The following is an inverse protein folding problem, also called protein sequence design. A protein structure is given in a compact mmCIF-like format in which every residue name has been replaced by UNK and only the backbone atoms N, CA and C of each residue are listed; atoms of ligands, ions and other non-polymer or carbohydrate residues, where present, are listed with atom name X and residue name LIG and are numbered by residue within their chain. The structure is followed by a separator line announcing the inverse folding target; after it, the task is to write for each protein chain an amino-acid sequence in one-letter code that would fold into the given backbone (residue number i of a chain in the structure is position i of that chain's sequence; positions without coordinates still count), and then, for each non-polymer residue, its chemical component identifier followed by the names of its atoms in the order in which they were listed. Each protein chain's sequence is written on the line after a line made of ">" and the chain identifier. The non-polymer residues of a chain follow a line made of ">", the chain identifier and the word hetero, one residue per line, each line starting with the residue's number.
data_IF_968087692814
#
_entry.id   IF_968087692814
#
_cell.length_a   1.000
_cell.length_b   1.000
_cell.length_c   1.000
_cell.angle_alpha   90.00
_cell.angle_beta   90.00
_cell.angle_gamma   90.00
#
_symmetry.space_group_name_H-M   'P 1'
#
loop_
_entity.id
_entity.type
_entity.pdbx_description
1 polymer ?
#
# COMPACT_ATOMS: atom_id res chain seq x y z
N UNK A 1 -42.13 -15.14 40.26
CA UNK A 1 -40.79 -14.64 41.28
C UNK A 1 -40.79 -13.43 40.30
N UNK A 2 -41.36 -11.74 40.76
CA UNK A 2 -40.73 -11.39 42.04
C UNK A 2 -39.75 -10.57 40.73
N UNK A 3 -39.60 -9.16 40.25
CA UNK A 3 -40.36 -7.89 40.35
C UNK A 3 -38.78 -6.70 40.38
N UNK A 4 -38.60 -6.10 39.39
CA UNK A 4 -38.04 -5.43 39.28
C UNK A 4 -37.42 -4.56 40.89
N UNK A 5 -36.35 -3.85 41.02
CA UNK A 5 -36.02 -2.85 41.78
C UNK A 5 -35.41 -1.82 41.12
N UNK A 6 -35.93 -0.46 41.76
CA UNK A 6 -35.81 0.86 41.40
C UNK A 6 -35.23 1.52 42.53
N UNK A 7 -34.84 2.54 42.17
CA UNK A 7 -34.44 3.55 43.05
C UNK A 7 -32.83 3.90 43.74
N UNK A 8 -32.15 4.94 44.01
CA UNK A 8 -32.63 6.22 44.02
C UNK A 8 -31.70 7.31 43.28
N UNK A 9 -32.20 8.45 42.77
CA UNK A 9 -31.94 9.69 42.66
C UNK A 9 -31.29 10.67 44.32
N UNK A 10 -30.10 11.08 44.14
CA UNK A 10 -29.92 12.04 45.30
C UNK A 10 -29.72 13.56 43.94
N UNK A 11 -30.05 14.51 44.41
CA UNK A 11 -29.98 15.79 44.48
C UNK A 11 -29.58 16.53 45.30
N UNK A 12 -28.46 17.43 45.38
CA UNK A 12 -28.24 18.30 46.00
C UNK A 12 -28.02 19.47 45.49
N UNK A 13 -28.18 20.65 46.00
CA UNK A 13 -28.84 21.68 45.54
C UNK A 13 -27.87 23.11 46.10
N UNK A 14 -26.91 23.79 45.01
CA UNK A 14 -27.08 24.81 45.14
C UNK A 14 -26.36 26.18 45.84
N UNK A 15 -26.37 27.14 45.22
CA UNK A 15 -26.09 28.36 46.16
C UNK A 15 -24.65 28.75 46.41
N UNK A 16 -23.44 30.15 45.81
CA UNK A 16 -24.18 31.53 44.95
C UNK A 16 -23.07 32.11 44.77
N UNK A 17 -22.72 33.10 44.15
CA UNK A 17 -23.02 34.77 44.17
C UNK A 17 -22.51 34.85 42.85
N UNK A 18 -23.50 35.90 42.23
CA UNK A 18 -23.32 37.48 41.37
C UNK A 18 -22.11 37.85 40.76
N UNK A 19 -22.14 38.36 39.60
CA UNK A 19 -23.06 39.16 38.92
C UNK A 19 -23.11 39.63 37.95
N UNK A 20 -23.54 40.68 37.44
CA UNK A 20 -23.74 41.35 36.35
C UNK A 20 -22.71 41.71 35.24
N UNK A 21 -23.00 40.79 33.54
CA UNK A 21 -22.61 41.28 32.46
C UNK A 21 -23.72 41.03 31.39
N UNK A 22 -24.15 41.73 31.20
CA UNK A 22 -25.45 41.76 30.09
C UNK A 22 -24.44 41.29 28.69
N UNK A 23 -25.32 40.45 27.93
CA UNK A 23 -24.85 40.44 26.45
C UNK A 23 -26.40 40.30 25.31
N UNK A 24 -26.66 40.78 24.84
CA UNK A 24 -27.99 40.54 24.34
C UNK A 24 -27.86 39.39 22.73
N UNK A 25 -28.61 39.24 22.54
CA UNK A 25 -28.98 37.88 20.89
C UNK A 25 -28.03 38.36 20.25
N UNK A 26 -27.97 36.89 19.47
CA UNK A 26 -27.83 36.46 18.19
C UNK A 26 -27.32 37.52 17.26
N UNK A 27 -25.68 36.99 16.69
CA UNK A 27 -25.53 35.95 15.47
C UNK A 27 -25.11 35.21 15.47
N UNK A 28 -25.74 34.32 14.59
CA UNK A 28 -25.30 33.07 14.11
C UNK A 28 -24.27 33.78 12.68
N UNK A 29 -22.91 33.39 13.34
CA UNK A 29 -22.09 33.57 12.56
C UNK A 29 -22.39 31.92 12.36
N UNK A 30 -22.40 31.84 10.74
CA UNK A 30 -22.48 30.08 10.37
C UNK A 30 -20.91 30.62 10.32
N UNK A 31 -20.40 29.45 10.67
CA UNK A 31 -19.66 28.96 10.40
C UNK A 31 -19.38 28.33 8.53
N UNK A 32 -18.90 28.94 7.74
CA UNK A 32 -18.61 28.43 6.45
C UNK A 32 -17.54 27.38 6.76
N UNK A 33 -18.21 25.75 7.05
CA UNK A 33 -17.22 24.78 6.79
C UNK A 33 -16.79 24.45 5.34
N UNK A 34 -15.76 25.53 5.50
CA UNK A 34 -14.96 24.92 4.38
C UNK A 34 -14.79 23.45 4.29
N UNK A 35 -14.97 23.06 3.04
CA UNK A 35 -15.03 21.51 2.63
C UNK A 35 -13.30 21.50 2.31
N UNK A 36 -13.01 20.76 3.86
CA UNK A 36 -11.34 20.38 3.59
C UNK A 36 -11.73 19.19 2.10
N UNK A 37 -10.74 19.73 1.34
CA UNK A 37 -10.47 19.00 0.15
C UNK A 37 -9.32 17.88 1.18
N UNK A 38 -10.03 16.65 1.52
CA UNK A 38 -8.80 15.89 1.39
C UNK A 38 -8.53 15.36 0.28
N UNK A 39 -6.96 15.74 0.28
CA UNK A 39 -5.88 15.84 -1.53
C UNK A 39 -5.93 14.11 -0.48
N UNK A 40 -6.23 13.46 -1.79
CA UNK A 40 -5.96 12.43 -1.67
C UNK A 40 -4.27 11.82 -1.97
N UNK A 41 -3.76 11.40 -0.92
CA UNK A 41 -2.47 11.01 -0.76
C UNK A 41 -1.97 10.23 -0.98
N UNK A 42 -1.31 9.99 -2.20
CA UNK A 42 -1.12 9.23 -3.31
C UNK A 42 0.18 8.43 -2.58
N UNK A 43 0.27 7.25 -2.05
CA UNK A 43 1.62 6.57 -2.22
C UNK A 43 2.63 6.45 -2.63
N UNK A 44 4.11 6.64 -2.50
CA UNK A 44 5.18 6.87 -3.52
C UNK A 44 5.46 5.36 -3.71
N UNK A 45 5.36 4.59 -3.00
CA UNK A 45 5.45 2.85 -4.02
C UNK A 45 4.46 2.48 -5.55
N UNK A 46 2.96 3.62 -5.61
CA UNK A 46 2.47 3.32 -6.90
C UNK A 46 2.36 3.94 -7.21
N UNK A 47 2.71 2.69 -8.24
CA UNK A 47 3.24 3.23 -9.97
C UNK A 47 3.18 2.02 -11.21
N UNK A 48 3.44 2.19 -12.04
CA UNK A 48 4.53 1.15 -13.32
C UNK A 48 5.91 0.84 -12.69
N UNK A 49 5.99 0.35 -12.91
CA UNK A 49 7.89 -0.26 -12.94
C UNK A 49 7.95 -1.41 -14.61
N UNK A 50 8.84 -1.50 -14.97
CA UNK A 50 9.52 -2.13 -15.99
C UNK A 50 10.93 -3.01 -15.77
N UNK A 51 11.70 -3.88 -16.31
CA UNK A 51 12.62 -4.31 -16.77
C UNK A 51 12.87 -5.79 -17.25
N UNK A 52 13.99 -5.90 -17.45
CA UNK A 52 14.56 -7.19 -18.02
C UNK A 52 15.21 -7.96 -17.13
N UNK A 53 14.64 -8.88 -17.24
CA UNK A 53 15.43 -9.86 -15.96
C UNK A 53 15.84 -11.34 -16.76
N UNK A 54 16.30 -12.27 -15.87
CA UNK A 54 17.01 -13.19 -16.36
C UNK A 54 15.81 -14.53 -16.50
N UNK A 55 15.33 -15.28 -17.49
CA UNK A 55 14.53 -16.46 -17.50
C UNK A 55 14.04 -16.83 -16.16
N UNK A 56 12.55 -17.35 -15.93
CA UNK A 56 12.23 -17.90 -14.62
C UNK A 56 12.63 -19.01 -13.90
N UNK A 57 13.25 -19.62 -14.64
CA UNK A 57 14.57 -20.94 -14.06
C UNK A 57 16.15 -20.45 -13.65
N UNK A 58 16.61 -19.08 -14.56
CA UNK A 58 17.82 -18.79 -13.82
C UNK A 58 17.44 -17.98 -12.72
N UNK A 59 18.82 -17.88 -12.17
CA UNK A 59 19.58 -17.16 -11.00
C UNK A 59 20.45 -15.91 -10.98
N UNK A 60 20.77 -15.93 -12.67
CA UNK A 60 20.88 -14.93 -13.39
C UNK A 60 21.18 -14.86 -15.05
N UNK A 61 21.82 -13.71 -15.40
CA UNK A 61 21.46 -13.80 -17.18
C UNK A 61 22.11 -14.74 -17.89
N UNK A 62 21.66 -15.68 -18.26
CA UNK A 62 22.36 -17.12 -18.97
C UNK A 62 22.49 -17.29 -20.17
N UNK A 63 23.43 -17.85 -20.76
CA UNK A 63 23.41 -17.58 -22.15
C UNK A 63 22.92 -18.09 -23.11
N UNK A 64 21.66 -19.36 -23.35
CA UNK A 64 21.00 -20.08 -23.62
C UNK A 64 19.37 -19.26 -23.17
N UNK A 65 19.21 -18.35 -22.92
CA UNK A 65 18.11 -17.13 -22.85
C UNK A 65 18.13 -15.92 -22.79
N UNK A 66 17.09 -15.22 -24.00
CA UNK A 66 17.40 -13.77 -24.09
C UNK A 66 16.42 -12.98 -22.59
N UNK A 67 16.30 -13.74 -22.08
CA UNK A 67 15.89 -12.98 -20.49
C UNK A 67 14.26 -12.86 -20.71
N UNK A 68 13.23 -12.41 -19.60
CA UNK A 68 12.24 -11.95 -19.72
C UNK A 68 11.72 -10.75 -19.81
N UNK A 69 11.09 -9.86 -20.60
CA UNK A 69 10.30 -8.48 -20.32
C UNK A 69 9.12 -8.37 -18.85
N UNK A 70 9.40 -7.92 -17.73
CA UNK A 70 8.47 -7.77 -16.98
C UNK A 70 7.86 -6.33 -17.03
N UNK A 71 6.87 -6.21 -16.94
CA UNK A 71 5.81 -4.97 -16.06
C UNK A 71 5.02 -5.23 -15.32
N UNK A 72 5.47 -4.53 -13.82
CA UNK A 72 4.47 -4.56 -12.32
C UNK A 72 4.19 -3.50 -12.40
N UNK A 73 2.48 -3.42 -12.23
CA UNK A 73 1.80 -1.66 -11.72
C UNK A 73 1.34 -2.64 -10.20
N UNK A 74 1.50 -1.62 -9.11
CA UNK A 74 1.04 -1.15 -7.87
C UNK A 74 0.01 -0.33 -7.50
N UNK A 75 -0.80 -0.36 -7.48
CA UNK A 75 -2.25 0.01 -7.17
C UNK A 75 -2.46 0.85 -5.57
N UNK A 76 -2.96 1.72 -5.52
CA UNK A 76 -3.06 2.11 -4.29
C UNK A 76 -4.14 1.49 -3.30
N UNK A 77 -4.76 0.96 -3.71
CA UNK A 77 -5.89 -0.17 -3.47
C UNK A 77 -5.31 -1.75 -2.76
N UNK A 78 -4.59 -1.50 -2.77
CA UNK A 78 -3.52 -2.78 -2.68
C UNK A 78 -3.37 -4.42 -3.58
N UNK A 79 -4.00 -3.63 -4.64
CA UNK A 79 -3.89 -4.79 -5.94
C UNK A 79 -2.41 -4.55 -6.59
N UNK A 80 -2.47 -5.52 -7.64
CA UNK A 80 -1.46 -5.47 -8.35
C UNK A 80 -2.01 -5.90 -9.87
N UNK A 81 -1.10 -6.06 -10.92
CA UNK A 81 -1.05 -6.72 -12.65
C UNK A 81 0.17 -6.40 -12.77
N UNK A 82 0.67 -7.88 -13.06
CA UNK A 82 2.38 -8.31 -13.12
C UNK A 82 2.11 -8.86 -14.85
N UNK A 83 3.46 -8.35 -15.82
CA UNK A 83 2.97 -9.02 -17.23
C UNK A 83 4.01 -9.69 -17.14
N UNK A 84 4.51 -10.87 -17.37
CA UNK A 84 5.60 -11.18 -17.82
C UNK A 84 5.62 -12.13 -19.01
N UNK A 85 6.42 -11.63 -20.11
CA UNK A 85 6.92 -11.96 -21.55
C UNK A 85 8.47 -12.80 -21.73
N UNK A 86 8.37 -13.95 -21.77
CA UNK A 86 9.51 -14.25 -22.19
C UNK A 86 10.31 -14.07 -23.69
N UNK A 87 11.36 -13.50 -23.99
CA UNK A 87 11.88 -13.13 -25.55
C UNK A 87 12.11 -13.68 -26.33
N UNK A 88 12.61 -15.42 -25.64
CA UNK A 88 12.99 -16.48 -26.78
C UNK A 88 11.90 -16.37 -27.70
N UNK A 89 10.91 -15.51 -28.33
CA UNK A 89 10.28 -15.60 -29.57
C UNK A 89 9.30 -17.05 -29.64
N UNK A 90 9.00 -17.11 -28.17
CA UNK A 90 7.66 -17.87 -27.46
C UNK A 90 6.52 -17.00 -26.92
N UNK A 91 5.88 -15.62 -27.81
CA UNK A 91 5.92 -14.32 -27.23
C UNK A 91 4.45 -14.44 -25.85
N UNK A 92 3.98 -15.79 -25.55
CA UNK A 92 2.70 -15.89 -24.78
C UNK A 92 3.40 -14.81 -23.34
N UNK A 93 2.93 -13.68 -22.84
CA UNK A 93 2.31 -12.82 -21.93
C UNK A 93 2.12 -13.59 -20.94
N UNK A 94 2.00 -13.86 -19.81
CA UNK A 94 1.58 -14.18 -18.33
C UNK A 94 0.79 -13.01 -17.99
N UNK A 95 -0.38 -12.91 -17.74
CA UNK A 95 -0.42 -11.68 -17.19
C UNK A 95 -1.26 -12.41 -15.89
N UNK A 96 -1.04 -11.98 -14.60
CA UNK A 96 -1.17 -12.09 -13.28
C UNK A 96 -1.71 -10.62 -12.97
N UNK A 97 -2.78 -11.04 -12.02
CA UNK A 97 -3.49 -9.66 -11.22
C UNK A 97 -3.69 -10.39 -9.80
N UNK A 98 -3.77 -9.80 -8.79
CA UNK A 98 -4.10 -9.85 -7.34
C UNK A 98 -3.76 -8.95 -6.09
N UNK A 99 -3.56 -9.41 -5.32
CA UNK A 99 -3.60 -8.56 -3.83
C UNK A 99 -1.98 -8.86 -3.76
N UNK A 100 -1.90 -7.56 -2.75
CA UNK A 100 -0.40 -7.51 -2.33
C UNK A 100 -0.16 -7.05 -0.61
N UNK A 101 0.74 -7.49 -0.19
CA UNK A 101 0.78 -7.69 0.82
C UNK A 101 2.14 -6.57 1.91
N UNK A 102 2.25 -6.14 2.47
CA UNK A 102 3.56 -5.57 3.05
C UNK A 102 3.78 -6.43 4.13
N UNK A 103 5.14 -6.64 4.49
CA UNK A 103 5.46 -7.55 5.43
C UNK A 103 6.29 -6.68 6.47
N UNK A 104 6.39 -5.52 6.29
CA UNK A 104 7.24 -4.33 7.04
C UNK A 104 6.02 -2.98 7.29
N UNK A 105 6.42 -2.59 8.06
CA UNK A 105 5.56 -1.23 8.80
C UNK A 105 6.03 -0.16 7.74
N UNK A 106 7.50 -0.52 7.05
CA UNK A 106 7.99 0.73 6.42
C UNK A 106 7.56 0.63 4.82
N UNK A 107 6.99 -0.78 4.55
CA UNK A 107 6.36 -0.94 3.45
C UNK A 107 6.99 -0.69 2.55
N UNK A 108 8.68 -1.40 2.17
CA UNK A 108 9.41 -2.03 1.67
C UNK A 108 9.76 -3.49 1.36
N UNK A 109 9.01 -4.06 1.96
CA UNK A 109 9.14 -5.51 1.86
C UNK A 109 8.11 -6.20 1.23
N UNK A 110 7.61 -6.15 0.08
CA UNK A 110 6.47 -6.76 -0.92
C UNK A 110 6.18 -7.99 -1.17
N UNK A 111 4.94 -8.43 -0.91
CA UNK A 111 4.86 -10.03 -1.36
C UNK A 111 3.77 -9.77 -2.48
N UNK A 112 3.40 -10.53 -3.87
CA UNK A 112 2.44 -10.85 -4.94
C UNK A 112 1.79 -11.77 -4.34
N UNK A 113 0.70 -11.65 -3.49
CA UNK A 113 -0.29 -12.63 -3.41
C UNK A 113 -0.43 -13.61 -5.11
N UNK A 114 -0.42 -14.79 -4.56
CA UNK A 114 -0.78 -16.02 -5.56
C UNK A 114 -0.05 -16.22 -6.88
N UNK A 115 1.20 -15.43 -6.62
CA UNK A 115 2.37 -15.76 -7.49
C UNK A 115 3.32 -16.65 -7.12
N UNK A 116 3.73 -17.82 -7.55
CA UNK A 116 4.25 -18.73 -7.73
C UNK A 116 6.13 -18.93 -7.42
N UNK A 117 6.33 -17.92 -8.11
CA UNK A 117 7.49 -17.36 -8.10
C UNK A 117 8.36 -15.98 -8.43
N UNK A 118 9.49 -15.64 -7.87
CA UNK A 118 9.81 -13.88 -7.82
C UNK A 118 8.55 -13.50 -7.56
N UNK A 119 8.20 -13.57 -6.45
CA UNK A 119 6.72 -12.68 -5.44
C UNK A 119 7.12 -12.36 -4.21
N UNK A 120 8.43 -12.19 -3.90
CA UNK A 120 9.05 -10.94 -3.29
C UNK A 120 9.66 -10.04 -3.42
N UNK A 121 9.72 -8.78 -3.24
CA UNK A 121 9.75 -7.89 -4.08
C UNK A 121 10.44 -6.87 -2.61
N UNK A 122 11.26 -6.00 -3.11
CA UNK A 122 12.01 -4.51 -1.69
C UNK A 122 11.64 -3.41 -2.81
N UNK A 123 10.69 -2.35 -2.56
CA UNK A 123 9.97 -1.33 -3.01
C UNK A 123 11.30 -0.35 -2.60
N UNK A 124 12.11 0.42 -3.82
CA UNK A 124 12.61 1.23 -3.13
C UNK A 124 12.07 2.86 -3.33
N UNK A 125 11.07 3.44 -2.76
CA UNK A 125 10.36 4.59 -2.91
C UNK A 125 11.44 6.00 -2.90
N UNK A 126 12.25 5.84 -2.79
CA UNK A 126 13.02 6.85 -2.82
C UNK A 126 13.99 7.33 -4.57
N UNK A 127 14.46 5.70 -5.11
CA UNK A 127 14.83 5.18 -6.15
C UNK A 127 14.05 5.35 -7.14
N UNK A 128 12.76 4.93 -7.20
CA UNK A 128 11.45 4.84 -7.87
C UNK A 128 11.73 3.66 -9.06
N UNK A 129 12.39 2.37 -7.97
CA UNK A 129 12.73 0.51 -8.15
C UNK A 129 12.13 -0.26 -7.30
N UNK A 130 11.79 -1.15 -7.88
CA UNK A 130 11.35 -2.50 -7.36
C UNK A 130 12.32 -3.45 -7.81
N UNK A 131 12.89 -4.06 -6.61
CA UNK A 131 13.79 -5.00 -6.65
C UNK A 131 13.30 -6.59 -6.29
N UNK A 132 13.46 -7.74 -7.45
CA UNK A 132 12.58 -8.61 -7.51
C UNK A 132 13.58 -9.58 -6.49
N UNK A 133 13.44 -10.09 -5.89
CA UNK A 133 13.94 -10.99 -4.56
C UNK A 133 14.12 -12.21 -4.12
N UNK A 134 14.65 -13.41 -4.22
CA UNK A 134 14.45 -14.90 -3.91
C UNK A 134 13.52 -15.02 -2.97
N UNK A 135 12.66 -16.15 -3.72
CA UNK A 135 11.36 -17.03 -3.18
C UNK A 135 11.49 -17.25 -2.16
N UNK A 136 11.09 -17.33 -0.88
CA UNK A 136 11.02 -17.98 0.06
C UNK A 136 11.79 -17.30 1.50
N UNK A 137 12.73 -16.60 1.24
CA UNK A 137 13.87 -15.68 1.61
C UNK A 137 13.91 -14.35 1.71
N UNK A 138 13.27 -14.02 0.49
CA UNK A 138 13.74 -12.27 0.05
C UNK A 138 15.02 -11.92 0.30
N UNK A 139 16.01 -12.26 0.37
CA UNK A 139 17.23 -12.24 -0.05
C UNK A 139 17.64 -11.65 -1.40
N UNK A 140 18.23 -10.94 -1.71
CA UNK A 140 19.16 -10.06 -2.98
C UNK A 140 19.47 -11.79 -3.68
N UNK A 141 18.78 -11.62 -5.28
CA UNK A 141 20.10 -12.77 -6.14
C UNK A 141 21.43 -12.07 -6.19
N UNK A 142 22.14 -12.64 -6.37
CA UNK A 142 23.85 -12.68 -6.66
C UNK A 142 24.08 -11.44 -7.36
N UNK A 143 23.39 -11.37 -8.45
CA UNK A 143 23.28 -10.29 -9.46
C UNK A 143 21.84 -9.56 -9.44
N UNK A 144 21.71 -8.97 -8.17
CA UNK A 144 20.84 -8.13 -7.51
C UNK A 144 20.30 -7.32 -8.89
N UNK A 145 20.91 -6.71 -9.61
CA UNK A 145 21.52 -5.53 -10.59
C UNK A 145 20.11 -5.96 -11.92
N UNK A 146 20.31 -7.47 -12.26
CA UNK A 146 19.71 -7.95 -13.25
C UNK A 146 18.39 -8.15 -12.93
N UNK A 147 17.56 -7.88 -11.54
CA UNK A 147 16.66 -8.46 -10.77
C UNK A 147 15.76 -6.69 -10.79
N UNK A 148 16.08 -5.99 -11.01
CA UNK A 148 15.57 -4.48 -10.78
C UNK A 148 14.36 -4.04 -11.99
N UNK A 149 13.40 -3.59 -11.42
CA UNK A 149 12.42 -2.57 -12.57
C UNK A 149 12.36 -1.38 -11.79
N UNK A 150 12.39 -0.60 -12.98
CA UNK A 150 12.56 0.78 -12.77
C UNK A 150 11.18 1.21 -13.37
N UNK A 151 10.66 2.74 -12.77
CA UNK A 151 9.24 3.33 -13.13
C UNK A 151 9.70 3.60 -13.91
N UNK A 152 8.60 3.71 -14.76
CA UNK A 152 8.21 4.15 -16.02
C UNK A 152 7.16 5.29 -16.28
#
# INVERSE_FOLDING_TARGET
>A
MNKSILIPLVSLSSLTVTGLVGCERASETVKQTEAVQVKHIVPAWVGSYSGHTPCMSCSALCEDCEGMAVKLTLNADMTYTLDRQSMSGNDVSEILTGRMLFKDEDKTELELVGVAKRNLLLVNSAKHEVEIRMDQTANPYATSDEFLLSQT
#
